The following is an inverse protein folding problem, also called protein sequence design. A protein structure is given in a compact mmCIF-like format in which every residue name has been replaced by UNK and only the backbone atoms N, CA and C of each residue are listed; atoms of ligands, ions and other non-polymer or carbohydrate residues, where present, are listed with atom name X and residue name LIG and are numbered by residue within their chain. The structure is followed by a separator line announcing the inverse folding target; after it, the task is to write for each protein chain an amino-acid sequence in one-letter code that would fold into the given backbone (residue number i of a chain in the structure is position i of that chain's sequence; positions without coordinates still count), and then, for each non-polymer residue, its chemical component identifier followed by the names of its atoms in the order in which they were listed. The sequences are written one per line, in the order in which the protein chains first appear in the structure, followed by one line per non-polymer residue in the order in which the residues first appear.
data_IF_754392724011
#
_entry.id   IF_754392724011
#
_cell.length_a   1.000
_cell.length_b   1.000
_cell.length_c   1.000
_cell.angle_alpha   90.00
_cell.angle_beta   90.00
_cell.angle_gamma   90.00
#
_symmetry.space_group_name_H-M   'P 1'
#
loop_
_entity.id
_entity.type
_entity.pdbx_description
1 polymer ?
#
# COMPACT_ATOMS: atom_id res chain seq x y z
N UNK A 1 30.94 -12.19 -5.91
CA UNK A 1 29.83 -12.23 -7.12
C UNK A 1 29.03 -11.34 -6.63
N UNK A 2 29.36 -10.10 -7.47
CA UNK A 2 28.54 -9.00 -7.51
C UNK A 2 27.30 -9.24 -7.88
N UNK A 3 26.41 -8.73 -7.15
CA UNK A 3 24.70 -8.52 -7.10
C UNK A 3 24.53 -7.31 -8.03
N UNK A 4 24.63 -7.84 -9.77
CA UNK A 4 24.13 -6.56 -10.71
C UNK A 4 22.92 -5.99 -10.16
N UNK A 5 23.14 -4.65 -9.38
CA UNK A 5 21.58 -3.78 -9.38
C UNK A 5 20.94 -4.46 -10.90
N UNK A 6 19.81 -5.15 -10.84
CA UNK A 6 18.60 -4.48 -12.01
C UNK A 6 18.75 -3.48 -12.00
N UNK A 7 18.83 -2.64 -13.49
CA UNK A 7 18.63 -1.59 -13.46
C UNK A 7 16.96 -1.69 -13.99
N UNK A 8 16.07 -0.91 -12.42
CA UNK A 8 15.15 -0.87 -12.62
C UNK A 8 14.62 -0.06 -13.53
N UNK A 9 14.80 -0.28 -14.59
CA UNK A 9 13.77 0.29 -15.78
C UNK A 9 12.95 0.97 -15.12
N UNK A 10 13.04 2.55 -15.61
CA UNK A 10 11.69 3.17 -15.14
C UNK A 10 10.60 2.89 -16.21
N UNK A 11 9.48 2.30 -15.10
CA UNK A 11 8.24 1.74 -15.66
C UNK A 11 8.09 3.85 -15.72
N UNK A 12 7.73 4.25 -17.15
CA UNK A 12 7.10 5.27 -17.50
C UNK A 12 5.27 4.25 -17.77
N UNK A 13 4.84 4.41 -16.26
CA UNK A 13 3.36 4.57 -16.21
C UNK A 13 3.03 5.58 -16.73
N UNK A 14 2.74 5.38 -17.85
CA UNK A 14 1.93 6.08 -18.71
C UNK A 14 0.57 7.05 -18.00
N UNK A 15 0.40 8.79 -17.92
CA UNK A 15 -0.42 8.82 -17.25
C UNK A 15 0.06 9.19 -15.65
N UNK A 16 1.15 8.43 -15.09
CA UNK A 16 1.44 8.34 -13.53
C UNK A 16 2.52 9.81 -13.46
N UNK A 17 3.10 10.03 -14.33
CA UNK A 17 3.91 10.86 -14.71
C UNK A 17 3.61 12.65 -14.49
N UNK A 18 1.95 12.34 -14.07
CA UNK A 18 1.54 13.81 -13.73
C UNK A 18 1.44 13.64 -12.24
N UNK A 19 1.94 13.09 -11.33
CA UNK A 19 1.98 13.01 -9.88
C UNK A 19 3.41 13.44 -9.80
N UNK A 20 3.81 14.29 -8.78
CA UNK A 20 4.72 14.97 -7.97
C UNK A 20 5.21 13.68 -7.18
N UNK A 21 4.20 13.10 -6.16
CA UNK A 21 4.77 12.06 -5.76
C UNK A 21 3.62 10.74 -5.56
N UNK A 22 4.06 9.34 -5.29
CA UNK A 22 3.67 8.48 -5.35
C UNK A 22 3.66 7.28 -4.58
N UNK A 23 3.15 7.34 -3.24
CA UNK A 23 2.83 6.56 -2.06
C UNK A 23 2.51 5.48 -1.95
N UNK A 24 3.73 4.44 -2.01
CA UNK A 24 2.54 2.84 -1.46
C UNK A 24 2.58 3.02 -0.06
N UNK A 25 1.56 2.63 0.67
CA UNK A 25 0.99 2.72 2.00
C UNK A 25 0.37 0.85 2.26
N UNK A 26 1.25 0.57 3.05
CA UNK A 26 0.06 -0.39 3.60
C UNK A 26 0.32 -0.04 5.44
N UNK A 27 -0.68 -0.47 6.43
CA UNK A 27 -1.46 -0.40 7.49
C UNK A 27 -1.47 -1.09 8.32
N UNK A 28 -0.85 -1.53 9.29
CA UNK A 28 -1.52 -2.49 10.47
C UNK A 28 -2.21 -2.08 11.36
N UNK A 29 -3.42 -2.54 11.61
CA UNK A 29 -4.45 -2.40 12.29
C UNK A 29 -4.93 -3.53 13.48
N UNK A 30 -5.74 -3.54 14.69
CA UNK A 30 -6.34 -4.45 15.03
C UNK A 30 -7.85 -3.53 15.31
N UNK A 31 -8.79 -4.64 14.79
CA UNK A 31 -9.88 -4.07 14.92
C UNK A 31 -11.40 -5.47 14.80
N UNK A 32 -12.18 -4.53 16.37
CA UNK A 32 -13.02 -5.72 16.86
C UNK A 32 -14.35 -5.88 15.64
N UNK A 33 -15.24 -6.53 15.30
CA UNK A 33 -16.40 -6.16 14.68
C UNK A 33 -17.45 -4.87 15.25
N UNK A 34 -17.46 -4.15 14.08
CA UNK A 34 -18.61 -2.69 14.80
C UNK A 34 -17.64 -1.87 15.62
N UNK A 35 -16.20 -2.04 16.04
CA UNK A 35 -15.35 -0.99 16.34
C UNK A 35 -14.57 -0.08 15.39
N UNK A 36 -14.21 0.88 15.48
CA UNK A 36 -12.92 1.81 15.12
C UNK A 36 -11.92 0.86 14.97
N UNK A 37 -10.88 0.69 13.88
CA UNK A 37 -9.60 0.57 13.95
C UNK A 37 -8.81 1.05 14.89
N UNK A 38 -7.84 -0.24 15.82
CA UNK A 38 -6.91 0.70 16.45
C UNK A 38 -5.42 0.80 16.10
N UNK A 39 -4.67 1.70 15.49
CA UNK A 39 -3.99 1.56 14.41
C UNK A 39 -2.50 1.20 15.15
N UNK A 40 -1.87 0.19 14.26
CA UNK A 40 -0.23 -0.45 15.30
C UNK A 40 0.50 -0.12 14.31
N UNK A 41 0.84 0.29 13.23
CA UNK A 41 1.60 1.17 12.48
C UNK A 41 1.17 1.30 11.27
N UNK A 42 2.18 2.25 10.34
CA UNK A 42 1.87 2.53 8.97
C UNK A 42 3.72 2.27 8.28
N UNK A 43 3.34 2.08 7.49
CA UNK A 43 4.93 1.78 6.61
C UNK A 43 4.46 2.46 5.12
N UNK A 44 5.19 3.47 4.57
CA UNK A 44 5.14 3.96 3.51
C UNK A 44 6.49 4.19 2.46
N UNK A 45 5.95 3.86 1.12
CA UNK A 45 7.41 4.10 0.42
C UNK A 45 6.77 5.03 -0.70
N UNK A 46 7.94 6.21 -1.12
CA UNK A 46 8.01 7.24 -2.11
C UNK A 46 8.51 6.32 -3.46
N UNK A 47 7.80 6.20 -4.28
CA UNK A 47 7.98 5.58 -5.81
C UNK A 47 8.74 5.90 -6.90
N UNK A 48 9.38 7.20 -6.12
CA UNK A 48 10.30 7.87 -7.23
C UNK A 48 11.62 8.29 -6.73
N UNK A 49 11.72 8.61 -5.28
CA UNK A 49 12.86 8.48 -4.25
C UNK A 49 13.05 7.03 -3.67
N UNK A 50 12.53 6.69 -4.00
CA UNK A 50 12.51 5.29 -2.81
C UNK A 50 12.86 5.61 -1.19
N UNK A 51 12.29 6.79 -0.87
CA UNK A 51 12.45 7.31 0.79
C UNK A 51 10.89 6.45 1.27
N UNK A 52 11.23 6.04 2.38
CA UNK A 52 10.68 5.09 3.20
C UNK A 52 10.70 5.83 4.68
N UNK A 53 8.87 5.62 4.89
CA UNK A 53 8.44 5.80 6.49
C UNK A 53 7.95 4.62 7.24
N UNK A 54 7.95 4.74 8.17
CA UNK A 54 7.66 3.60 9.35
C UNK A 54 7.26 4.33 10.60
N UNK A 55 6.35 4.41 11.13
CA UNK A 55 5.15 4.96 12.13
C UNK A 55 4.51 3.83 13.27
N UNK A 56 4.97 3.92 14.47
CA UNK A 56 4.20 2.94 15.30
C UNK A 56 3.47 3.41 16.04
N UNK A 57 2.70 3.03 16.87
CA UNK A 57 1.87 3.09 18.27
C UNK A 57 1.33 4.48 18.43
N UNK A 58 2.79 4.88 19.50
CA UNK A 58 3.39 6.04 19.85
C UNK A 58 3.65 7.52 18.89
N UNK A 59 4.30 7.10 17.83
CA UNK A 59 4.65 8.00 16.41
C UNK A 59 3.50 8.14 16.07
N UNK A 60 2.59 7.49 15.96
CA UNK A 60 0.83 7.02 15.35
C UNK A 60 0.17 8.51 15.81
N UNK A 61 0.03 7.78 17.27
CA UNK A 61 -0.82 8.80 18.17
C UNK A 61 -0.62 10.34 18.59
N UNK A 62 1.05 10.78 18.45
CA UNK A 62 1.56 11.89 18.10
C UNK A 62 1.05 12.86 17.10
N UNK A 63 1.02 12.25 15.75
CA UNK A 63 1.23 12.42 14.46
C UNK A 63 -0.31 13.08 13.85
N UNK A 64 -0.45 14.52 14.08
CA UNK A 64 -1.84 15.41 14.19
C UNK A 64 -2.43 15.36 12.47
N UNK A 65 -0.93 14.36 11.26
CA UNK A 65 -1.78 14.38 10.12
C UNK A 65 -0.09 13.44 9.63
N UNK A 66 -0.49 12.90 8.33
CA UNK A 66 -0.42 12.12 7.40
C UNK A 66 1.58 12.84 7.41
N UNK A 67 2.59 11.72 7.06
CA UNK A 67 3.86 12.29 7.37
C UNK A 67 4.26 12.73 5.68
N UNK A 68 3.24 12.75 4.96
CA UNK A 68 3.46 13.08 3.37
C UNK A 68 2.17 13.65 3.05
N UNK A 69 2.31 14.15 1.63
CA UNK A 69 1.58 15.18 0.79
C UNK A 69 0.03 13.87 1.17
N UNK A 70 -0.94 14.41 0.94
CA UNK A 70 -2.21 13.68 0.50
C UNK A 70 -3.27 14.48 -0.54
N UNK A 71 -2.70 15.82 -0.68
CA UNK A 71 -3.33 16.77 -2.20
C UNK A 71 -3.51 15.59 -3.45
N UNK A 72 -4.28 16.57 -4.42
CA UNK A 72 -4.58 16.26 -5.88
C UNK A 72 -2.94 16.00 -6.82
N UNK A 73 -1.68 16.57 -6.22
CA UNK A 73 -0.82 16.24 -7.17
C UNK A 73 0.15 14.94 -6.16
N UNK A 74 -0.41 13.86 -5.38
CA UNK A 74 0.05 12.38 -5.01
C UNK A 74 -1.08 11.70 -4.92
N UNK A 75 -0.19 10.68 -5.30
CA UNK A 75 -1.18 9.71 -5.63
C UNK A 75 -0.66 8.59 -4.66
N UNK A 76 -1.91 7.97 -4.06
CA UNK A 76 -1.89 7.45 -2.44
C UNK A 76 -2.18 5.66 -3.61
N UNK A 77 -1.68 4.70 -3.13
CA UNK A 77 -1.32 3.53 -3.56
C UNK A 77 -0.98 2.39 -2.40
N UNK A 78 -2.39 1.68 -2.30
CA UNK A 78 -2.36 0.50 -1.14
C UNK A 78 -3.33 -0.48 -2.69
N UNK A 79 -2.88 -1.41 -1.25
CA UNK A 79 -3.80 -3.03 -1.84
C UNK A 79 -4.75 -3.00 -0.78
N UNK A 80 -5.87 -2.74 -1.56
CA UNK A 80 -7.41 -2.86 -0.61
C UNK A 80 -7.61 -2.00 0.43
N UNK A 81 -7.63 -0.45 -0.31
CA UNK A 81 -7.74 0.94 0.29
C UNK A 81 -8.36 1.02 1.37
N UNK A 82 -9.78 0.38 1.35
CA UNK A 82 -10.59 0.83 2.90
C UNK A 82 -9.74 -0.21 4.23
N UNK A 83 -8.84 -0.49 4.39
CA UNK A 83 -7.76 -0.76 5.44
C UNK A 83 -7.12 0.12 5.99
N UNK A 84 -6.31 0.76 4.98
CA UNK A 84 -5.75 2.01 5.38
C UNK A 84 -6.36 2.97 5.79
N UNK A 85 -7.66 3.74 4.77
CA UNK A 85 -8.72 4.47 5.74
C UNK A 85 -9.28 4.23 6.75
N UNK A 86 -9.60 3.16 7.13
CA UNK A 86 -10.05 2.72 8.70
C UNK A 86 -9.24 3.15 9.53
N UNK A 87 -7.53 3.31 9.23
CA UNK A 87 -6.51 3.88 10.27
C UNK A 87 -6.55 5.39 10.13
N UNK A 88 -6.88 5.87 8.45
CA UNK A 88 -6.39 7.36 8.63
C UNK A 88 -7.71 8.22 9.47
N UNK A 89 -9.15 7.44 9.29
CA UNK A 89 -10.17 7.41 10.20
C UNK A 89 -10.24 7.90 11.51
N UNK A 90 -9.28 6.85 11.64
CA UNK A 90 -9.13 6.17 13.14
C UNK A 90 -8.31 7.41 13.79
N UNK A 91 -7.19 7.97 13.05
CA UNK A 91 -6.08 8.69 13.54
C UNK A 91 -6.69 10.27 13.63
N UNK A 92 -7.65 10.73 12.52
CA UNK A 92 -8.54 11.93 12.11
C UNK A 92 -7.92 12.43 10.66
N UNK A 93 -6.69 11.79 10.36
CA UNK A 93 -6.45 12.32 8.93
C UNK A 93 -7.04 12.48 7.74
N UNK A 94 -6.66 13.05 7.22
CA UNK A 94 -7.52 13.69 6.08
C UNK A 94 -7.11 12.85 5.03
N UNK A 95 -8.39 11.62 3.92
CA UNK A 95 -8.39 11.36 3.12
C UNK A 95 -7.71 11.05 1.86
N UNK A 96 -6.67 11.08 1.49
CA UNK A 96 -5.96 11.33 0.34
C UNK A 96 -6.61 11.32 -0.96
N UNK A 97 -6.04 12.50 -1.88
CA UNK A 97 -7.81 13.41 -2.87
C UNK A 97 -7.54 12.27 -3.95
N UNK A 98 -6.15 12.01 -4.09
CA UNK A 98 -6.10 10.82 -5.52
C UNK A 98 -5.25 9.18 -4.70
N UNK A 99 -6.41 8.10 -5.05
CA UNK A 99 -6.38 6.65 -4.82
C UNK A 99 -6.02 5.87 -6.16
N UNK A 100 -5.18 4.79 -5.67
CA UNK A 100 -4.93 3.52 -6.82
C UNK A 100 -5.12 2.51 -5.72
N UNK A 101 -6.47 1.87 -5.92
CA UNK A 101 -6.71 0.77 -5.04
C UNK A 101 -5.87 -0.32 -5.93
N UNK A 102 -5.00 -0.94 -5.90
CA UNK A 102 -4.67 -2.46 -6.27
C UNK A 102 -4.94 -3.26 -6.50
N UNK A 103 -5.70 -3.55 -5.01
CA UNK A 103 -6.65 -5.20 -5.41
C UNK A 103 -8.50 -4.69 -6.16
N UNK A 104 -8.49 -3.13 -6.56
CA UNK A 104 -9.74 -2.89 -7.35
C UNK A 104 -9.19 -3.04 -8.94
N UNK A 105 -8.27 -3.29 -8.80
CA UNK A 105 -7.21 -2.98 -10.34
C UNK A 105 -7.41 -4.04 -10.82
N UNK A 106 -6.15 -5.02 -9.78
CA UNK A 106 -6.17 -6.71 -10.25
C UNK A 106 -8.11 -7.16 -10.24
N UNK A 107 -8.94 -6.81 -9.57
CA UNK A 107 -10.32 -7.74 -9.86
C UNK A 107 -10.35 -7.37 -11.16
N UNK A 108 -10.56 -5.55 -11.40
CA UNK A 108 -11.36 -5.39 -12.66
C UNK A 108 -9.86 -6.15 -13.74
N UNK A 109 -8.92 -6.06 -14.07
CA UNK A 109 -7.90 -7.25 -14.99
C UNK A 109 -8.20 -8.36 -15.13
N UNK A 110 -8.31 -9.38 -13.85
CA UNK A 110 -8.41 -10.61 -13.78
C UNK A 110 -10.34 -11.17 -14.04
N UNK A 111 -11.06 -9.64 -14.04
CA UNK A 111 -12.64 -10.12 -14.27
C UNK A 111 -12.75 -11.86 -15.18
N UNK A 112 -13.56 -12.43 -14.72
CA UNK A 112 -13.69 -13.79 -15.66
C UNK A 112 -12.46 -14.97 -16.00
N UNK A 113 -11.27 -14.08 -15.51
CA UNK A 113 -10.13 -15.30 -15.03
C UNK A 113 -10.22 -15.67 -14.15
N UNK A 114 -8.57 -17.58 -14.34
CA UNK A 114 -8.90 -17.98 -13.11
C UNK A 114 -7.77 -16.89 -12.43
N UNK A 115 -7.50 -17.18 -11.10
CA UNK A 115 -6.83 -16.39 -10.47
C UNK A 115 -6.50 -17.84 -8.83
N UNK A 116 -5.44 -19.03 -9.69
CA UNK A 116 -5.16 -20.09 -8.56
C UNK A 116 -5.14 -19.23 -7.33
N UNK A 117 -4.02 -18.95 -7.30
CA UNK A 117 -3.81 -18.31 -6.04
C UNK A 117 -4.86 -17.55 -4.89
N UNK A 118 -5.51 -17.15 -5.68
CA UNK A 118 -6.41 -16.25 -5.11
C UNK A 118 -6.71 -14.60 -5.28
N UNK A 119 -7.29 -13.63 -5.00
CA UNK A 119 -7.27 -12.44 -5.43
C UNK A 119 -6.37 -11.32 -4.23
N UNK A 120 -5.77 -11.79 -3.31
CA UNK A 120 -5.33 -11.34 -1.82
C UNK A 120 -4.03 -11.11 -3.27
N UNK A 121 -3.21 -10.03 -1.52
CA UNK A 121 -1.80 -9.37 -2.46
C UNK A 121 -0.80 -10.66 -3.05
N UNK A 122 -0.66 -11.66 -2.00
CA UNK A 122 0.27 -12.42 -2.42
C UNK A 122 -0.02 -13.39 -3.95
N UNK A 123 -1.67 -13.71 -3.72
CA UNK A 123 -2.06 -14.12 -5.10
C UNK A 123 -1.99 -13.62 -6.42
N UNK A 124 -1.68 -12.03 -5.87
CA UNK A 124 -1.41 -11.03 -7.19
C UNK A 124 0.19 -10.89 -7.65
N UNK A 125 0.69 -11.22 -6.73
CA UNK A 125 2.26 -11.21 -6.93
C UNK A 125 2.50 -12.86 -7.60
N UNK A 126 1.77 -13.63 -7.08
CA UNK A 126 1.94 -14.99 -8.07
C UNK A 126 1.89 -15.04 -8.99
N UNK A 127 0.55 -14.35 -9.65
CA UNK A 127 -0.46 -14.18 -11.03
C UNK A 127 0.56 -13.75 -11.87
N UNK A 128 1.27 -12.32 -11.21
CA UNK A 128 2.50 -11.25 -11.96
C UNK A 128 3.82 -12.15 -12.39
N UNK A 129 3.91 -12.87 -11.35
CA UNK A 129 5.34 -14.10 -11.53
C UNK A 129 6.03 -13.16 -10.43
N UNK A 130 5.84 -11.93 -9.52
CA UNK A 130 6.88 -11.82 -8.75
C UNK A 130 6.89 -12.46 -7.77
N UNK A 131 8.40 -12.47 -6.69
CA UNK A 131 8.56 -12.53 -5.48
C UNK A 131 7.64 -12.43 -4.42
N UNK A 132 6.79 -13.20 -3.72
CA UNK A 132 5.65 -13.63 -2.95
C UNK A 132 6.17 -14.14 -1.44
N UNK A 133 6.08 -13.95 -0.37
CA UNK A 133 6.27 -14.42 0.89
C UNK A 133 5.42 -15.52 0.95
N UNK A 134 6.18 -17.05 1.79
CA UNK A 134 5.11 -18.14 1.65
C UNK A 134 3.92 -17.50 2.71
N UNK A 135 2.92 -18.15 2.29
CA UNK A 135 1.87 -17.51 3.41
C UNK A 135 1.84 -17.92 4.59
N UNK A 136 2.92 -19.28 4.97
CA UNK A 136 3.12 -19.63 6.41
C UNK A 136 4.19 -18.80 7.27
N UNK A 137 4.70 -17.64 6.36
CA UNK A 137 5.73 -16.78 6.92
C UNK A 137 4.42 -15.42 7.39
N UNK A 138 3.99 -15.21 6.93
CA UNK A 138 2.58 -14.06 7.53
C UNK A 138 1.40 -14.54 7.96
N UNK A 139 1.76 -15.67 8.58
CA UNK A 139 1.51 -16.25 9.56
C UNK A 139 1.73 -16.34 11.24
N UNK A 140 3.24 -16.29 10.97
CA UNK A 140 4.53 -16.08 12.00
C UNK A 140 4.93 -14.62 12.56
N UNK A 141 4.11 -13.93 12.15
CA UNK A 141 4.13 -12.27 12.12
C UNK A 141 3.07 -12.02 13.28
#
# INVERSE_FOLDING_TARGET
MELTMSTFTAFTLAGLEAFDEIWLVDAEYSAQPGCRSVPICVVAKEAFTGRELRLWEDELAAAAAPPFRVDERVLFVSYAAPAEFGVFHALGWPAPARILDLFVEFRAMTNGLKTPSGAGLLGALVYHGLPAMDGTEKTAM
#
